data_IF_803758907429
#
_entry.id   IF_803758907429
#
_cell.length_a   1.000
_cell.length_b   1.000
_cell.length_c   1.000
_cell.angle_alpha   90.00
_cell.angle_beta   90.00
_cell.angle_gamma   90.00
#
_symmetry.space_group_name_H-M   'P 1'
#
loop_
_entity.id
_entity.type
_entity.pdbx_description
1 polymer ?
#
# COMPACT_ATOMS: atom_id res chain seq x y z
N UNK A 1 9.32 9.94 -12.15
CA UNK A 1 10.75 9.56 -12.79
C UNK A 1 12.03 9.32 -11.91
N UNK A 2 12.62 9.03 -12.47
CA UNK A 2 14.17 8.78 -12.00
C UNK A 2 15.05 9.14 -13.67
N UNK A 3 15.97 9.29 -14.07
CA UNK A 3 16.81 8.94 -15.17
C UNK A 3 17.26 7.58 -15.24
N UNK A 4 16.85 7.03 -14.42
CA UNK A 4 17.37 5.42 -14.26
C UNK A 4 15.85 4.36 -14.41
N UNK A 5 14.21 5.38 -14.60
CA UNK A 5 13.69 4.76 -14.46
C UNK A 5 12.29 5.13 -13.29
N UNK A 6 11.70 4.10 -13.00
CA UNK A 6 10.61 3.86 -11.69
C UNK A 6 11.47 3.72 -10.46
N UNK A 7 11.62 4.30 -9.57
CA UNK A 7 12.35 4.03 -8.12
C UNK A 7 11.14 4.16 -7.46
N UNK A 8 11.23 2.94 -6.08
CA UNK A 8 9.91 3.42 -5.03
C UNK A 8 10.94 4.04 -3.82
N UNK A 9 10.06 4.96 -3.14
CA UNK A 9 11.40 5.63 -2.52
C UNK A 9 10.65 5.76 -0.95
N UNK A 10 11.10 5.69 0.07
CA UNK A 10 11.23 5.17 1.02
C UNK A 10 12.12 5.89 2.39
N UNK A 11 11.98 6.08 3.49
CA UNK A 11 12.76 6.62 5.02
C UNK A 11 13.40 5.33 5.57
N UNK A 12 14.35 5.28 6.18
CA UNK A 12 14.61 4.07 7.16
C UNK A 12 13.47 4.04 8.35
N UNK A 13 13.02 5.01 8.46
CA UNK A 13 11.82 4.20 9.94
C UNK A 13 10.44 4.11 9.25
N UNK A 14 10.27 4.42 7.59
CA UNK A 14 9.06 3.53 7.23
C UNK A 14 9.57 2.31 6.94
N UNK A 15 10.91 1.86 5.85
CA UNK A 15 11.00 0.63 5.30
C UNK A 15 11.43 -0.39 7.06
N UNK A 16 12.36 0.03 8.04
CA UNK A 16 12.30 -0.72 8.79
C UNK A 16 11.08 -0.87 10.19
N UNK A 17 10.04 -0.28 9.82
CA UNK A 17 8.88 -0.82 10.41
C UNK A 17 7.45 -1.61 9.84
N UNK A 18 7.77 -1.68 8.52
CA UNK A 18 7.33 -2.22 7.34
C UNK A 18 7.90 -3.90 7.82
N UNK A 19 9.58 -4.07 7.59
CA UNK A 19 10.21 -5.14 7.70
C UNK A 19 9.81 -6.06 8.93
N UNK A 20 10.38 -4.66 10.09
CA UNK A 20 10.69 -5.50 11.60
C UNK A 20 8.84 -5.54 12.64
N UNK A 21 8.07 -4.63 12.08
CA UNK A 21 6.68 -4.25 12.36
C UNK A 21 7.26 -3.66 13.39
N UNK A 22 6.36 -2.89 14.07
CA UNK A 22 6.39 -2.32 15.54
C UNK A 22 6.89 -2.47 16.59
N UNK A 23 7.96 -3.73 16.53
CA UNK A 23 9.08 -3.53 17.53
C UNK A 23 10.07 -3.01 17.07
N UNK A 24 9.83 -1.80 17.45
CA UNK A 24 10.84 -1.06 18.22
C UNK A 24 11.43 -1.10 19.68
N UNK A 25 12.54 -2.09 19.24
CA UNK A 25 13.30 -2.37 20.27
C UNK A 25 14.20 -0.91 19.96
N UNK A 26 14.02 -0.07 20.96
CA UNK A 26 15.11 1.15 20.95
C UNK A 26 16.45 0.57 20.01
N UNK A 27 16.86 0.26 19.39
CA UNK A 27 18.43 -0.22 19.35
C UNK A 27 19.45 1.14 19.12
N UNK A 28 19.49 1.41 21.00
CA UNK A 28 20.50 2.07 20.83
C UNK A 28 21.55 2.38 19.74
N UNK A 29 21.82 3.68 19.35
CA UNK A 29 23.12 3.84 19.04
C UNK A 29 23.52 3.35 17.45
N UNK A 30 23.24 3.64 16.06
CA UNK A 30 23.83 4.35 15.16
C UNK A 30 23.33 5.52 14.81
N UNK A 31 24.00 6.96 15.44
CA UNK A 31 24.05 8.55 15.51
C UNK A 31 22.96 8.40 13.93
N UNK A 32 21.99 9.14 13.78
CA UNK A 32 21.47 9.64 12.28
C UNK A 32 22.15 10.23 11.86
N UNK A 33 23.50 9.40 11.07
CA UNK A 33 24.32 10.48 9.87
C UNK A 33 23.51 11.07 8.72
N UNK A 34 22.27 10.50 8.68
CA UNK A 34 21.64 10.59 7.17
C UNK A 34 20.87 11.58 7.30
N UNK A 35 19.72 12.30 8.89
CA UNK A 35 18.93 12.99 8.82
C UNK A 35 19.14 14.55 8.34
N UNK A 36 20.67 15.16 8.29
CA UNK A 36 20.94 16.35 7.82
C UNK A 36 21.96 16.32 6.47
N UNK A 37 22.79 15.17 6.05
CA UNK A 37 23.37 15.52 4.81
C UNK A 37 22.76 15.47 3.65
N UNK A 38 21.55 15.33 3.52
CA UNK A 38 20.77 15.32 2.34
C UNK A 38 21.18 14.36 1.10
N UNK A 39 21.94 13.13 1.78
CA UNK A 39 22.44 12.08 0.60
C UNK A 39 21.52 11.18 0.99
N UNK A 40 20.88 10.11 0.12
CA UNK A 40 20.29 9.15 -0.40
C UNK A 40 21.14 8.00 -0.28
N UNK A 41 20.19 6.94 0.26
CA UNK A 41 21.08 5.02 0.14
C UNK A 41 20.10 4.72 -0.97
N UNK A 42 20.97 3.93 -1.97
CA UNK A 42 20.42 3.16 -2.88
C UNK A 42 20.82 1.68 -2.51
N UNK A 43 20.28 0.63 -2.06
CA UNK A 43 20.47 -0.35 -1.77
C UNK A 43 21.17 -1.38 -3.07
N UNK A 44 21.06 -0.91 -4.04
CA UNK A 44 21.97 -1.78 -5.06
C UNK A 44 22.44 -0.79 -6.44
N UNK A 45 23.46 -1.36 -6.72
CA UNK A 45 24.24 -0.54 -8.13
C UNK A 45 22.98 -0.06 -9.08
N UNK A 46 23.12 1.33 -9.08
CA UNK A 46 21.84 1.66 -10.35
C UNK A 46 22.92 2.07 -11.46
N UNK A 47 24.23 2.10 -11.68
CA UNK A 47 25.29 1.93 -12.47
C UNK A 47 26.01 0.98 -12.18
N UNK A 48 27.06 0.89 -13.31
CA UNK A 48 28.09 -0.43 -13.14
C UNK A 48 29.29 0.44 -13.10
N UNK A 49 29.73 0.12 -12.14
CA UNK A 49 31.24 0.67 -11.23
C UNK A 49 31.05 2.11 -10.80
N UNK A 50 29.83 2.13 -9.99
CA UNK A 50 29.62 3.15 -9.45
C UNK A 50 28.76 3.25 -7.78
N UNK A 51 29.78 3.63 -7.05
CA UNK A 51 29.12 3.41 -5.47
C UNK A 51 28.98 4.79 -4.76
N UNK A 52 28.70 6.04 -5.81
CA UNK A 52 28.13 7.13 -5.23
C UNK A 52 27.66 7.68 -6.84
N UNK A 53 26.59 8.84 -6.75
CA UNK A 53 26.47 9.89 -7.96
C UNK A 53 25.49 10.48 -7.19
N UNK A 54 24.54 10.84 -8.38
CA UNK A 54 23.32 11.72 -8.20
C UNK A 54 21.97 11.41 -8.61
N UNK A 55 21.12 11.30 -8.28
CA UNK A 55 19.84 11.08 -8.69
C UNK A 55 18.60 11.85 -8.81
N UNK A 56 17.73 11.79 -9.56
CA UNK A 56 16.75 13.12 -9.76
C UNK A 56 15.40 12.15 -9.15
N UNK A 57 14.19 13.01 -8.26
CA UNK A 57 13.44 12.59 -7.31
C UNK A 57 12.43 13.76 -7.97
N UNK A 58 11.44 13.35 -9.30
CA UNK A 58 10.75 14.33 -9.75
C UNK A 58 11.77 16.06 -10.48
N UNK A 59 11.80 17.28 -9.65
CA UNK A 59 12.39 18.51 -10.15
C UNK A 59 13.77 18.06 -8.88
N UNK A 60 14.24 17.49 -8.12
CA UNK A 60 15.20 17.38 -7.19
C UNK A 60 16.22 16.48 -7.13
N UNK A 61 17.54 17.05 -7.54
CA UNK A 61 18.48 16.21 -7.63
C UNK A 61 19.52 16.09 -6.83
N UNK A 62 19.21 14.99 -6.17
CA UNK A 62 20.52 14.16 -4.79
C UNK A 62 21.89 13.59 -4.97
N UNK A 63 22.13 13.98 -3.95
CA UNK A 63 23.42 12.87 -3.94
C UNK A 63 23.05 11.66 -3.30
N UNK A 64 23.32 10.11 -4.05
CA UNK A 64 23.46 9.00 -3.47
C UNK A 64 24.67 8.10 -2.69
N UNK A 65 25.16 7.87 -2.24
CA UNK A 65 25.49 6.47 -2.09
C UNK A 65 25.09 4.71 -1.76
N UNK A 66 25.48 4.33 -2.43
CA UNK A 66 25.49 2.56 -2.74
C UNK A 66 25.52 2.05 -1.12
N UNK A 67 24.70 1.83 -0.58
CA UNK A 67 24.83 0.45 0.89
C UNK A 67 23.98 -0.71 0.63
N UNK A 68 25.00 -1.97 0.61
CA UNK A 68 24.34 -3.35 0.57
C UNK A 68 23.88 -3.25 1.85
N UNK A 69 22.45 -3.69 2.22
CA UNK A 69 21.48 -3.58 3.42
C UNK A 69 21.35 -5.30 3.01
N UNK A 70 20.68 -5.99 4.05
CA UNK A 70 20.08 -7.68 4.27
C UNK A 70 18.96 -6.86 4.20
N UNK A 71 18.21 -7.07 3.33
CA UNK A 71 16.31 -6.41 3.59
C UNK A 71 15.78 -7.56 2.91
N UNK A 72 14.88 -8.42 4.09
CA UNK A 72 14.25 -9.62 3.83
C UNK A 72 12.90 -9.11 2.64
N UNK A 73 13.53 -9.04 1.13
CA UNK A 73 12.47 -9.10 -0.04
C UNK A 73 11.39 -9.73 -0.18
N UNK A 74 10.78 -11.21 1.03
CA UNK A 74 9.95 -11.87 0.76
C UNK A 74 8.35 -11.41 0.71
N UNK A 75 8.35 -10.02 1.76
CA UNK A 75 7.55 -9.57 1.59
C UNK A 75 7.13 -8.15 0.58
N UNK A 76 8.20 -7.96 -0.08
CA UNK A 76 7.61 -7.20 -1.42
C UNK A 76 7.81 -8.35 -2.60
N UNK A 77 8.06 -9.57 -2.70
CA UNK A 77 7.68 -10.30 -3.49
C UNK A 77 6.79 -10.18 -4.38
N UNK A 78 5.39 -10.60 -3.84
CA UNK A 78 4.07 -10.04 -4.43
C UNK A 78 4.05 -8.64 -5.34
N UNK A 79 4.48 -7.65 -4.93
CA UNK A 79 4.39 -6.52 -5.66
C UNK A 79 5.59 -6.75 -6.73
N UNK A 80 6.82 -7.40 -7.03
CA UNK A 80 7.41 -7.42 -8.24
C UNK A 80 8.85 -6.00 -7.84
N UNK A 81 9.15 -5.98 -6.63
CA UNK A 81 9.85 -5.19 -6.32
C UNK A 81 11.07 -5.53 -6.08
N UNK A 82 12.33 -5.01 -6.60
CA UNK A 82 13.70 -5.61 -6.24
C UNK A 82 14.57 -4.53 -5.22
N UNK A 83 15.85 -5.03 -5.13
CA UNK A 83 16.56 -3.75 -4.23
C UNK A 83 16.98 -3.41 -4.98
N UNK A 84 17.58 -2.70 -6.24
CA UNK A 84 17.70 -1.43 -7.17
C UNK A 84 16.66 -0.89 -7.36
N UNK A 85 15.13 -1.32 -7.01
CA UNK A 85 14.29 -0.22 -7.19
C UNK A 85 14.50 0.87 -6.25
N UNK A 86 14.95 0.18 -5.01
CA UNK A 86 14.14 1.33 -3.52
C UNK A 86 15.45 2.13 -3.46
N UNK A 87 15.37 3.65 -3.05
CA UNK A 87 15.75 5.04 -2.79
C UNK A 87 15.55 5.24 -1.50
N UNK A 88 16.14 5.08 -0.83
CA UNK A 88 16.32 5.29 1.07
C UNK A 88 16.50 7.06 0.88
N UNK A 89 15.38 7.87 1.43
CA UNK A 89 15.75 9.49 1.31
C UNK A 89 15.48 9.86 2.83
N UNK A 90 16.38 10.80 3.06
CA UNK A 90 16.30 11.81 4.42
C UNK A 90 14.97 11.83 4.90
N UNK A 91 14.63 11.37 6.10
CA UNK A 91 13.42 11.99 6.90
C UNK A 91 12.99 13.44 6.22
N UNK A 92 13.42 14.48 6.86
CA UNK A 92 12.96 16.05 6.15
C UNK A 92 12.43 15.73 4.45
N UNK A 93 13.02 15.39 3.76
CA UNK A 93 13.31 15.27 2.22
C UNK A 93 11.83 14.46 1.75
N UNK A 94 11.54 13.61 2.89
CA UNK A 94 10.44 12.72 2.27
C UNK A 94 8.98 13.39 1.75
N UNK A 95 8.59 14.11 2.67
CA UNK A 95 7.21 14.91 2.53
C UNK A 95 7.37 15.67 1.35
N UNK A 96 8.49 16.40 0.93
CA UNK A 96 8.40 17.20 0.12
C UNK A 96 8.52 16.27 -1.75
N UNK A 97 9.54 15.26 -0.98
CA UNK A 97 9.34 13.92 -2.62
C UNK A 97 8.19 13.64 -2.87
N UNK A 98 7.42 13.17 -1.96
CA UNK A 98 6.15 12.73 -2.14
C UNK A 98 5.19 13.51 -2.76
N UNK A 99 5.17 14.90 -2.31
CA UNK A 99 4.49 15.76 -2.39
C UNK A 99 4.04 16.16 -3.92
N UNK A 100 5.18 16.38 -4.67
CA UNK A 100 6.13 16.95 -5.61
C UNK A 100 5.90 15.67 -6.89
N UNK A 101 5.72 14.61 -6.52
CA UNK A 101 5.52 13.38 -7.30
C UNK A 101 3.55 12.77 -7.13
N UNK A 102 2.69 13.34 -6.47
CA UNK A 102 1.66 13.48 -7.00
C UNK A 102 1.05 13.69 -8.54
N UNK A 103 -0.17 12.59 -8.72
CA UNK A 103 -0.56 12.40 -10.23
C UNK A 103 -1.63 13.90 -10.17
N UNK A 104 -1.34 14.87 -10.64
CA UNK A 104 -2.29 16.41 -10.65
C UNK A 104 -3.07 16.19 -12.07
N UNK A 105 -4.37 15.78 -11.83
CA UNK A 105 -4.95 15.81 -13.53
C UNK A 105 -6.45 17.00 -13.10
N UNK A 106 -6.43 17.78 -14.54
CA UNK A 106 -7.50 19.05 -14.57
C UNK A 106 -8.43 17.84 -15.24
N UNK A 107 -9.36 17.95 -15.06
CA UNK A 107 -10.86 17.31 -15.86
C UNK A 107 -12.11 18.73 -16.24
N UNK A 108 -12.69 18.74 -17.24
CA UNK A 108 -13.58 19.48 -17.79
C UNK A 108 -14.88 18.55 -17.70
N UNK A 109 -16.01 19.26 -17.70
CA UNK A 109 -17.49 18.86 -18.63
C UNK A 109 -17.42 19.54 -19.59
N UNK A 110 -18.05 18.69 -21.01
CA UNK A 110 -17.81 19.37 -22.32
C UNK A 110 -19.65 19.03 -22.16
N UNK A 111 -20.39 21.01 -22.75
CA UNK A 111 -21.54 20.30 -23.41
C UNK A 111 -21.75 19.73 -24.30
N UNK A 112 -22.53 18.87 -24.76
CA UNK A 112 -22.85 17.72 -25.74
C UNK A 112 -23.40 18.62 -27.10
N UNK A 113 -23.99 20.18 -27.03
CA UNK A 113 -25.18 20.99 -27.73
C UNK A 113 -23.93 21.55 -28.90
N UNK A 114 -22.98 21.95 -27.62
CA UNK A 114 -22.15 23.08 -27.94
C UNK A 114 -20.63 22.83 -28.12
N UNK A 115 -20.36 21.97 -27.65
CA UNK A 115 -18.80 21.36 -27.88
C UNK A 115 -17.85 21.92 -26.89
N UNK A 116 -18.30 23.21 -26.28
CA UNK A 116 -17.85 23.82 -25.51
C UNK A 116 -17.57 23.39 -24.06
N UNK A 117 -16.58 23.99 -23.37
CA UNK A 117 -16.54 23.62 -21.68
C UNK A 117 -17.83 24.22 -20.76
N UNK A 118 -18.55 23.43 -20.10
CA UNK A 118 -19.55 23.66 -19.32
C UNK A 118 -19.21 25.15 -18.21
N UNK A 119 -19.70 25.79 -18.30
CA UNK A 119 -18.87 26.96 -16.82
C UNK A 119 -19.60 26.43 -15.77
N UNK A 120 -17.95 26.88 -15.18
CA UNK A 120 -18.26 26.30 -13.90
C UNK A 120 -17.55 25.04 -13.34
N UNK A 121 -17.22 24.33 -15.00
CA UNK A 121 -16.83 22.70 -14.74
C UNK A 121 -15.62 22.44 -14.95
N UNK A 122 -14.79 23.23 -14.59
CA UNK A 122 -13.00 23.05 -14.45
C UNK A 122 -12.59 22.29 -13.01
N UNK A 123 -12.01 21.09 -12.74
CA UNK A 123 -11.89 20.53 -12.12
C UNK A 123 -10.87 20.12 -12.15
N UNK A 124 -9.69 20.47 -10.89
CA UNK A 124 -8.54 19.74 -10.42
C UNK A 124 -8.40 18.59 -9.07
N UNK A 125 -7.85 17.29 -9.62
CA UNK A 125 -7.95 16.39 -8.98
C UNK A 125 -6.50 16.23 -8.46
N UNK A 126 -6.22 15.68 -6.79
CA UNK A 126 -4.72 15.20 -6.86
C UNK A 126 -5.08 13.71 -6.51
N UNK A 127 -4.09 12.64 -7.23
CA UNK A 127 -4.22 10.92 -7.30
C UNK A 127 -2.81 10.78 -6.53
N UNK A 128 -3.13 9.58 -5.82
CA UNK A 128 -1.75 8.79 -5.49
C UNK A 128 -1.10 8.35 -6.56
N UNK A 129 -0.18 7.93 -7.12
CA UNK A 129 0.62 7.38 -8.26
C UNK A 129 0.38 5.44 -8.15
N UNK A 130 0.19 5.55 -9.40
CA UNK A 130 0.32 3.37 -9.36
C UNK A 130 1.66 3.28 -8.63
N UNK A 131 1.43 2.26 -8.23
CA UNK A 131 2.85 1.17 -7.82
C UNK A 131 3.13 1.48 -5.90
N UNK A 132 2.14 3.13 -5.83
CA UNK A 132 2.53 3.63 -4.28
C UNK A 132 1.90 2.14 -3.27
N UNK A 133 2.82 1.97 -2.87
CA UNK A 133 2.73 0.55 -1.44
C UNK A 133 2.38 1.36 0.02
N UNK A 134 0.88 1.10 -0.11
CA UNK A 134 0.66 1.42 1.32
C UNK A 134 0.50 0.00 2.46
N UNK A 135 1.39 0.28 3.96
CA UNK A 135 0.81 -0.43 4.66
C UNK A 135 0.56 0.23 6.28
N UNK A 136 -0.06 -0.83 7.23
CA UNK A 136 -0.83 -0.42 8.27
C UNK A 136 -1.07 -1.90 8.45
N UNK A 137 -2.14 -1.70 9.92
CA UNK A 137 -2.77 -2.38 10.97
C UNK A 137 -4.18 -2.40 11.06
N UNK A 138 -4.38 -3.65 11.00
CA UNK A 138 -6.18 -4.10 11.33
C UNK A 138 -6.22 -4.47 12.72
N UNK A 139 -7.15 -3.74 13.07
CA UNK A 139 -7.26 -4.16 14.93
C UNK A 139 -9.04 -4.87 15.31
N UNK A 140 -9.21 -6.05 15.10
CA UNK A 140 -9.88 -6.79 15.29
C UNK A 140 -10.83 -6.57 16.89
N UNK A 141 -11.83 -6.19 17.20
CA UNK A 141 -12.44 -6.05 18.45
C UNK A 141 -13.48 -6.60 18.49
N UNK A 142 -12.75 -8.05 19.36
CA UNK A 142 -13.62 -8.84 19.95
C UNK A 142 -15.20 -8.37 20.83
N UNK A 143 -16.09 -8.31 20.69
CA UNK A 143 -17.06 -7.17 21.68
C UNK A 143 -18.10 -8.85 21.71
N UNK A 144 -17.43 -10.52 22.11
CA UNK A 144 -18.00 -11.55 22.53
C UNK A 144 -18.76 -11.39 24.02
N UNK A 145 -17.71 -10.35 24.57
CA UNK A 145 -17.95 -9.87 26.41
C UNK A 145 -19.22 -9.31 26.15
N UNK A 146 -19.85 -8.91 25.37
CA UNK A 146 -21.42 -8.13 25.31
C UNK A 146 -22.45 -8.85 24.96
N UNK A 147 -22.17 -10.44 24.90
CA UNK A 147 -23.48 -11.63 24.93
C UNK A 147 -24.15 -11.58 25.85
N UNK A 148 -25.41 -11.46 25.92
CA UNK A 148 -26.40 -11.59 27.05
C UNK A 148 -27.01 -10.02 27.60
N UNK A 149 -26.29 -8.99 27.10
CA UNK A 149 -26.52 -6.99 27.46
C UNK A 149 -27.29 -6.81 26.81
N UNK A 150 -27.54 -7.38 25.43
CA UNK A 150 -29.16 -6.55 24.38
C UNK A 150 -28.99 -8.02 23.86
N UNK A 151 -29.71 -8.25 24.11
CA UNK A 151 -30.27 -9.50 22.32
C UNK A 151 -30.19 -8.97 21.19
N UNK A 152 -30.30 -7.62 20.90
CA UNK A 152 -30.01 -7.27 19.41
C UNK A 152 -29.02 -6.84 19.24
N UNK A 153 -27.74 -7.53 19.73
CA UNK A 153 -26.53 -7.90 19.15
C UNK A 153 -26.12 -8.90 19.05
N UNK A 154 -27.11 -10.09 19.18
CA UNK A 154 -26.73 -11.70 18.48
C UNK A 154 -27.35 -11.36 17.25
N UNK A 155 -26.62 -12.25 16.35
CA UNK A 155 -25.16 -13.18 16.56
C UNK A 155 -24.41 -12.57 16.17
N UNK A 156 -23.29 -12.02 17.40
CA UNK A 156 -22.30 -11.55 16.81
C UNK A 156 -21.16 -12.84 15.71
N UNK A 157 -20.09 -12.24 14.85
CA UNK A 157 -18.95 -12.92 14.42
C UNK A 157 -18.38 -13.05 15.34
N UNK A 158 -17.64 -14.13 15.04
CA UNK A 158 -16.08 -14.45 15.90
C UNK A 158 -15.16 -13.98 15.36
N UNK A 159 -14.21 -14.04 15.53
CA UNK A 159 -12.74 -13.08 15.19
C UNK A 159 -12.54 -14.00 14.16
N UNK A 160 -12.49 -15.27 13.84
CA UNK A 160 -12.06 -15.94 12.88
C UNK A 160 -12.60 -15.69 11.61
N UNK A 161 -14.21 -15.44 11.63
CA UNK A 161 -15.07 -15.49 10.31
C UNK A 161 -14.79 -13.62 10.14
N UNK A 162 -14.31 -12.93 10.98
CA UNK A 162 -13.78 -11.44 10.99
C UNK A 162 -12.64 -11.37 9.75
N UNK A 163 -12.00 -12.39 10.42
CA UNK A 163 -10.40 -12.76 9.50
C UNK A 163 -10.88 -13.27 8.14
N UNK A 164 -11.68 -14.02 7.93
CA UNK A 164 -11.69 -14.64 6.87
C UNK A 164 -12.72 -13.87 5.69
N UNK A 165 -13.72 -13.46 5.89
CA UNK A 165 -13.93 -12.34 5.48
C UNK A 165 -13.31 -10.90 4.71
N UNK A 166 -12.36 -10.60 5.50
CA UNK A 166 -11.50 -9.61 5.28
C UNK A 166 -10.39 -10.47 4.28
N UNK A 167 -9.74 -11.62 4.71
CA UNK A 167 -9.14 -12.39 3.62
C UNK A 167 -9.71 -12.24 1.69
N UNK A 168 -11.14 -13.03 2.50
CA UNK A 168 -12.05 -12.89 0.92
C UNK A 168 -12.52 -11.97 0.18
N UNK A 169 -12.65 -11.06 1.05
CA UNK A 169 -13.10 -9.11 0.08
C UNK A 169 -11.82 -8.87 -0.41
N UNK A 170 -10.53 -9.36 -0.63
CA UNK A 170 -9.47 -8.39 -1.24
C UNK A 170 -9.72 -8.83 -2.35
N UNK A 171 -10.09 -9.65 -3.28
CA UNK A 171 -10.48 -9.26 -4.35
C UNK A 171 -11.58 -8.11 -5.59
N UNK A 172 -12.19 -7.65 -3.98
CA UNK A 172 -13.28 -6.71 -4.40
C UNK A 172 -12.36 -5.08 -4.51
N UNK A 173 -10.88 -4.96 -3.83
CA UNK A 173 -9.75 -3.70 -4.09
C UNK A 173 -9.62 -3.70 -5.45
N UNK A 174 -9.34 -5.14 -5.97
CA UNK A 174 -9.08 -5.03 -7.29
C UNK A 174 -9.99 -4.65 -8.66
N UNK A 175 -11.02 -5.46 -7.90
CA UNK A 175 -12.92 -4.58 -9.39
C UNK A 175 -13.23 -3.56 -9.19
N UNK A 176 -13.75 -3.10 -7.57
CA UNK A 176 -14.75 -2.32 -7.23
C UNK A 176 -13.56 -0.99 -6.93
N UNK A 177 -12.47 -1.22 -6.54
CA UNK A 177 -11.70 -0.39 -5.98
C UNK A 177 -12.20 0.96 -4.63
N UNK A 178 -11.62 1.62 -3.89
CA UNK A 178 -11.54 2.44 -3.51
C UNK A 178 -11.61 3.61 -3.40
N UNK A 179 -12.79 4.74 -2.56
CA UNK A 179 -12.02 5.83 -2.77
C UNK A 179 -12.84 6.79 -4.18
N UNK A 180 -12.58 8.01 -4.63
CA UNK A 180 -13.34 8.84 -5.51
C UNK A 180 -13.15 8.09 -6.93
N UNK A 181 -14.06 8.07 -7.73
CA UNK A 181 -13.34 8.19 -9.63
C UNK A 181 -13.13 6.42 -9.73
N UNK A 182 -14.21 6.07 -9.22
CA UNK A 182 -13.92 4.03 -9.19
C UNK A 182 -14.19 3.69 -10.76
N UNK A 183 -15.22 4.34 -11.09
CA UNK A 183 -16.12 4.20 -12.50
C UNK A 183 -15.04 4.67 -13.90
N UNK A 184 -13.91 5.47 -13.44
CA UNK A 184 -12.78 5.72 -14.46
C UNK A 184 -11.27 5.11 -14.11
N UNK A 185 -11.65 3.85 -13.50
CA UNK A 185 -10.41 3.31 -13.10
C UNK A 185 -9.69 3.46 -11.86
N UNK A 186 -9.74 4.30 -11.22
CA UNK A 186 -9.13 4.54 -10.30
C UNK A 186 -9.46 3.65 -8.75
N UNK A 187 -8.32 3.88 -7.64
CA UNK A 187 -8.82 3.32 -6.32
C UNK A 187 -8.70 2.25 -6.17
N UNK A 188 -7.88 0.71 -7.36
CA UNK A 188 -7.47 -0.04 -7.19
C UNK A 188 -6.84 -0.52 -6.84
N UNK A 189 -6.60 -1.85 -5.52
CA UNK A 189 -5.45 -2.03 -4.92
C UNK A 189 -5.68 -3.49 -4.76
N UNK A 190 -4.20 -3.67 -4.71
CA UNK A 190 -4.00 -5.18 -4.54
C UNK A 190 -3.52 -5.19 -2.85
N UNK A 191 -4.42 -6.28 -2.29
CA UNK A 191 -4.46 -6.19 -0.70
C UNK A 191 -3.52 -7.50 -0.59
N UNK A 192 -2.29 -7.88 0.44
CA UNK A 192 -1.99 -8.40 1.17
C UNK A 192 -2.12 -8.30 2.55
N UNK A 193 -2.77 -9.26 3.02
CA UNK A 193 -3.11 -9.50 4.98
C UNK A 193 -1.72 -10.42 5.38
N UNK A 194 -0.81 -9.73 6.12
CA UNK A 194 0.17 -10.78 7.26
C UNK A 194 -0.88 -11.06 8.12
N UNK A 195 -0.58 -12.28 8.77
CA UNK A 195 -1.47 -12.60 10.12
C UNK A 195 -0.18 -12.54 10.80
N UNK A 196 -0.15 -11.32 12.26
CA UNK A 196 0.76 -11.97 13.25
C UNK A 196 0.44 -13.09 13.90
N UNK A 197 0.38 -14.20 13.46
CA UNK A 197 -0.18 -15.92 13.92
C UNK A 197 -1.04 -15.94 14.44
N UNK A 198 -2.41 -16.20 14.05
CA UNK A 198 -3.13 -17.58 14.37
C UNK A 198 -3.77 -18.31 13.84
N UNK A 199 -3.68 -19.29 13.11
CA UNK A 199 -5.07 -19.83 12.34
C UNK A 199 -5.56 -19.90 10.99
N UNK A 200 -5.23 -21.22 9.79
CA UNK A 200 -5.76 -21.11 8.54
C UNK A 200 -7.30 -21.34 8.56
N UNK A 201 -7.99 -19.87 7.75
CA UNK A 201 -9.18 -20.23 7.46
C UNK A 201 -9.44 -21.73 6.95
N UNK A 202 -10.11 -22.53 7.14
CA UNK A 202 -10.50 -23.26 6.29
C UNK A 202 -11.73 -23.46 5.36
N UNK A 203 -11.56 -23.47 4.60
CA UNK A 203 -13.56 -23.37 3.57
C UNK A 203 -14.14 -24.25 4.24
N UNK A 204 -15.21 -23.71 4.74
CA UNK A 204 -16.29 -24.05 5.24
C UNK A 204 -17.20 -23.40 4.35
N UNK A 205 -17.44 -23.04 2.63
CA UNK A 205 -18.55 -22.46 2.21
C UNK A 205 -20.14 -23.75 2.39
N UNK A 206 -20.58 -23.41 3.00
CA UNK A 206 -22.38 -24.10 2.91
C UNK A 206 -22.45 -24.60 1.66
N UNK A 207 -22.30 -25.39 0.87
CA UNK A 207 -23.03 -25.97 -0.34
C UNK A 207 -24.22 -25.10 -0.21
N UNK A 208 -25.34 -24.97 -1.44
CA UNK A 208 -26.56 -24.99 -1.72
C UNK A 208 -27.20 -26.02 -1.33
N UNK A 209 -27.78 -26.13 -0.75
CA UNK A 209 -29.24 -27.08 -0.09
C UNK A 209 -29.99 -26.76 -1.50
N UNK A 210 -30.24 -27.80 -2.24
CA UNK A 210 -30.99 -27.69 -3.45
C UNK A 210 -31.38 -29.15 -4.40
N UNK A 211 -32.83 -28.93 -4.41
CA UNK A 211 -33.57 -29.91 -4.90
C UNK A 211 -33.83 -31.24 -4.37
N UNK A 212 -34.73 -32.21 -4.10
CA UNK A 212 -34.83 -33.82 -4.08
C UNK A 212 -34.83 -34.65 -5.07
N UNK A 213 -34.85 -35.84 -5.47
CA UNK A 213 -35.90 -36.37 -6.56
C UNK A 213 -36.54 -37.67 -5.68
N UNK A 214 -37.62 -38.51 -6.15
CA UNK A 214 -38.32 -39.60 -5.85
C UNK A 214 -37.46 -40.51 -6.61
N UNK A 215 -38.22 -41.73 -5.45
CA UNK A 215 -38.83 -43.00 -5.75
C UNK A 215 -37.50 -43.79 -6.63
N UNK A 216 -37.38 -44.98 -6.43
CA UNK A 216 -37.86 -46.35 -6.50
C UNK A 216 -36.90 -47.85 -5.99
N UNK A 217 -38.02 -48.63 -5.62
CA UNK A 217 -37.27 -49.62 -4.97
C UNK A 217 -36.71 -50.18 -4.06
#
# INVERSE_FOLDING_TARGET
FTMYGTRWITTDKILNSYINGDKTKESEKKEDVNNNTGICIVLEKIEEKRENGYINLGWIYLPYKVENRSIDLNKFSEFGLNLQDIVIVPDNLFSQIVNSNLEIRTSVSIDPITGAAKEGALFTSEAIPRGTILYGNIRIFDKSSFVGIDDRLEPLPSIDELECALKESKHFFETLGIGGMTTRGFGRLKIQIEEIKNKNCDKTSPSPSGSGSQNNQ
#
